data_IF_922844031344
#
_entry.id   IF_922844031344
#
_cell.length_a   1.000
_cell.length_b   1.000
_cell.length_c   1.000
_cell.angle_alpha   90.00
_cell.angle_beta   90.00
_cell.angle_gamma   90.00
#
_symmetry.space_group_name_H-M   'P 1'
#
loop_
_entity.id
_entity.type
_entity.pdbx_description
1 polymer ?
#
# COMPACT_ATOMS: atom_id res chain seq x y z
N UNK A 1 0.69 6.27 10.16
CA UNK A 1 0.90 5.01 9.74
C UNK A 1 0.24 4.26 10.27
N UNK A 2 -0.73 3.33 10.46
CA UNK A 2 -0.94 2.43 11.88
C UNK A 2 0.02 1.21 11.83
N UNK A 3 0.43 1.18 12.88
CA UNK A 3 1.66 0.12 12.94
C UNK A 3 1.03 -0.40 13.64
N UNK A 4 -0.07 -1.00 13.74
CA UNK A 4 -0.80 -1.75 14.73
C UNK A 4 -1.28 -2.74 13.53
N UNK A 5 -0.96 -4.02 14.58
CA UNK A 5 -1.54 -5.34 13.54
C UNK A 5 -2.72 -5.63 14.70
N UNK A 6 -3.89 -5.90 13.97
CA UNK A 6 -4.44 -6.56 14.85
C UNK A 6 -5.16 -8.45 14.16
N UNK A 7 -5.13 -8.83 15.41
CA UNK A 7 -5.27 -10.62 14.93
C UNK A 7 -6.89 -10.64 16.12
N UNK A 8 -7.48 -11.12 14.70
CA UNK A 8 -9.39 -11.36 15.73
C UNK A 8 -9.32 -13.28 15.65
N UNK A 9 -9.38 -13.54 17.03
CA UNK A 9 -9.66 -14.88 17.13
C UNK A 9 -11.24 -15.36 17.51
N UNK A 10 -11.67 -15.67 16.51
CA UNK A 10 -13.07 -16.41 16.76
C UNK A 10 -13.85 -17.37 17.49
N UNK A 11 -14.59 -17.51 18.19
CA UNK A 11 -14.84 -18.97 19.16
C UNK A 11 -16.11 -18.44 20.20
N UNK A 12 -16.52 -19.66 20.54
CA UNK A 12 -17.77 -19.43 21.47
C UNK A 12 -17.87 -19.09 23.10
N UNK A 13 -16.77 -19.89 23.87
CA UNK A 13 -16.86 -19.74 25.35
C UNK A 13 -15.37 -19.10 25.56
N UNK A 14 -15.48 -18.18 26.71
CA UNK A 14 -14.78 -17.55 27.24
C UNK A 14 -14.51 -17.96 28.35
N UNK A 15 -13.71 -18.64 29.11
CA UNK A 15 -13.21 -18.85 30.07
C UNK A 15 -12.60 -18.41 30.84
N UNK A 16 -11.40 -17.61 30.82
CA UNK A 16 -10.43 -16.54 31.28
C UNK A 16 -9.79 -16.17 30.53
N UNK A 17 -9.32 -15.08 30.59
CA UNK A 17 -8.14 -14.23 30.30
C UNK A 17 -7.21 -13.98 31.67
N UNK A 18 -6.46 -14.65 31.06
CA UNK A 18 -5.17 -14.71 31.80
C UNK A 18 -3.64 -14.05 30.97
N UNK A 19 -3.26 -12.64 31.82
CA UNK A 19 -2.32 -11.81 30.99
C UNK A 19 -1.73 -12.00 31.92
N UNK A 20 -0.27 -13.11 31.42
CA UNK A 20 1.24 -13.33 31.96
C UNK A 20 1.91 -13.43 31.24
N UNK A 21 3.04 -12.55 30.90
CA UNK A 21 4.18 -12.63 30.41
C UNK A 21 3.19 -12.79 28.82
N UNK A 22 2.78 -11.76 28.11
CA UNK A 22 1.80 -12.12 26.93
C UNK A 22 1.67 -13.62 26.03
N UNK A 23 0.93 -14.24 26.90
CA UNK A 23 -0.06 -15.42 26.99
C UNK A 23 -1.27 -15.30 27.63
N UNK A 24 -1.98 -15.61 26.50
CA UNK A 24 -3.48 -15.54 26.49
C UNK A 24 -4.15 -16.59 26.44
N UNK A 25 -5.23 -17.31 27.36
CA UNK A 25 -5.16 -18.49 27.22
C UNK A 25 -6.76 -18.52 26.83
N UNK A 26 -7.58 -19.44 25.96
CA UNK A 26 -8.38 -19.77 25.38
C UNK A 26 -8.98 -21.02 24.78
N UNK A 27 -10.14 -21.19 25.87
CA UNK A 27 -10.94 -22.60 25.05
C UNK A 27 -10.02 -24.10 25.33
N UNK A 28 -8.93 -24.03 26.03
CA UNK A 28 -7.95 -24.83 26.53
C UNK A 28 -6.46 -24.41 25.70
N UNK A 29 -6.75 -23.75 25.05
CA UNK A 29 -5.42 -23.74 24.12
C UNK A 29 -4.82 -21.79 24.47
N UNK A 30 -3.73 -21.83 24.60
CA UNK A 30 -3.11 -21.28 24.88
C UNK A 30 -1.96 -20.13 23.66
N UNK A 31 -2.41 -19.14 23.36
CA UNK A 31 -1.79 -18.33 22.87
C UNK A 31 -0.44 -17.50 22.92
N UNK A 32 0.62 -18.03 22.64
CA UNK A 32 1.32 -17.50 23.31
C UNK A 32 2.57 -16.55 22.00
N UNK A 33 2.57 -15.17 22.52
CA UNK A 33 2.80 -14.03 22.01
C UNK A 33 4.58 -13.95 22.00
N UNK A 34 5.00 -14.26 21.21
CA UNK A 34 6.94 -14.14 21.38
C UNK A 34 7.18 -12.79 20.73
N UNK A 35 7.22 -12.00 21.87
CA UNK A 35 7.10 -10.64 21.61
C UNK A 35 9.16 -10.01 22.22
N UNK A 36 10.04 -11.27 22.71
CA UNK A 36 10.90 -11.01 23.51
C UNK A 36 12.27 -10.16 22.75
N UNK A 37 11.82 -9.82 21.59
CA UNK A 37 12.49 -9.00 20.34
C UNK A 37 11.53 -8.28 20.03
N UNK A 38 10.88 -7.56 20.30
CA UNK A 38 9.97 -6.56 19.73
C UNK A 38 9.89 -5.84 20.57
N UNK A 39 9.27 -4.62 20.60
CA UNK A 39 8.76 -3.52 21.75
C UNK A 39 7.22 -3.58 21.12
N UNK A 40 6.57 -4.71 21.62
CA UNK A 40 4.61 -4.45 21.35
C UNK A 40 4.39 -4.16 22.34
N UNK A 41 3.26 -3.51 22.68
CA UNK A 41 1.94 -3.34 23.64
C UNK A 41 0.92 -4.43 23.05
N UNK A 42 0.41 -4.95 23.98
CA UNK A 42 -0.52 -6.09 23.94
C UNK A 42 -1.96 -5.18 23.98
N UNK A 43 -3.14 -4.96 23.69
CA UNK A 43 -4.28 -4.82 24.42
C UNK A 43 -5.11 -5.77 23.95
N UNK A 44 -5.90 -6.13 24.40
CA UNK A 44 -6.84 -7.41 24.77
C UNK A 44 -8.29 -6.73 24.58
N UNK A 45 -9.08 -7.07 23.41
CA UNK A 45 -10.53 -6.37 23.32
C UNK A 45 -11.50 -7.75 23.05
N UNK A 46 -12.49 -7.40 24.07
CA UNK A 46 -13.59 -8.20 23.21
C UNK A 46 -14.41 -7.62 22.20
N UNK A 47 -14.25 -8.56 21.37
CA UNK A 47 -14.80 -8.28 20.22
C UNK A 47 -16.49 -8.51 19.79
N UNK A 48 -17.87 -8.14 19.62
CA UNK A 48 -18.99 -8.75 19.34
C UNK A 48 -19.32 -8.15 18.00
N UNK A 49 -19.25 -9.29 17.08
CA UNK A 49 -19.79 -8.46 15.46
C UNK A 49 -21.36 -9.01 15.61
N UNK A 50 -22.18 -8.25 15.06
CA UNK A 50 -23.62 -8.34 14.99
C UNK A 50 -24.71 -8.92 13.95
N UNK A 51 -23.57 -9.15 12.78
CA UNK A 51 -24.36 -9.39 11.30
C UNK A 51 -24.34 -10.77 11.18
N UNK A 52 -24.13 -11.10 11.66
CA UNK A 52 -24.05 -12.80 10.77
C UNK A 52 -24.23 -14.27 11.46
N UNK A 53 -24.45 -14.24 13.24
CA UNK A 53 -23.89 -15.68 13.71
C UNK A 53 -23.34 -16.11 14.90
N UNK A 54 -21.79 -15.20 14.51
CA UNK A 54 -20.80 -15.06 14.90
C UNK A 54 -20.81 -14.67 16.56
N UNK A 55 -20.50 -15.08 17.51
CA UNK A 55 -20.87 -14.83 18.62
C UNK A 55 -19.55 -14.46 19.57
N UNK A 56 -18.71 -13.97 19.72
CA UNK A 56 -17.42 -13.72 20.79
C UNK A 56 -16.30 -14.28 20.11
N UNK A 57 -15.36 -12.65 19.66
CA UNK A 57 -14.32 -13.32 18.99
C UNK A 57 -12.96 -12.09 19.85
N UNK A 58 -12.40 -12.48 20.58
CA UNK A 58 -10.73 -11.63 21.03
C UNK A 58 -10.24 -11.26 19.86
N UNK A 59 -9.98 -9.81 19.73
CA UNK A 59 -9.40 -8.80 18.99
C UNK A 59 -8.24 -8.73 20.07
N UNK A 60 -7.02 -8.81 19.22
CA UNK A 60 -5.75 -8.75 20.07
C UNK A 60 -4.95 -7.37 19.33
N UNK A 61 -4.98 -6.33 20.06
CA UNK A 61 -4.25 -5.39 19.49
C UNK A 61 -2.44 -5.09 19.59
N UNK A 62 -1.90 -5.22 18.55
CA UNK A 62 -0.63 -5.27 18.87
C UNK A 62 0.31 -3.32 18.50
N UNK A 63 0.52 -2.33 19.38
CA UNK A 63 1.20 -1.58 18.91
C UNK A 63 2.49 -1.48 18.42
N UNK A 64 2.92 -1.46 17.54
CA UNK A 64 4.39 -1.57 17.25
C UNK A 64 5.00 -0.15 16.81
N UNK A 65 6.69 -0.14 17.31
CA UNK A 65 7.57 0.77 16.72
C UNK A 65 7.65 0.77 15.69
N UNK A 66 7.64 -0.47 14.88
CA UNK A 66 8.14 -0.80 13.22
C UNK A 66 6.26 -1.61 12.75
N UNK A 67 6.62 -1.58 11.13
CA UNK A 67 5.66 -2.68 10.79
C UNK A 67 6.39 -4.01 10.82
N UNK A 68 5.24 -4.83 11.36
CA UNK A 68 6.00 -6.29 11.33
C UNK A 68 4.93 -7.24 10.71
N UNK A 69 5.21 -8.66 10.09
CA UNK A 69 4.53 -9.22 9.97
C UNK A 69 4.11 -10.32 10.88
N UNK A 70 3.09 -11.23 10.94
CA UNK A 70 3.28 -12.24 11.87
C UNK A 70 3.00 -13.32 11.09
N UNK A 71 3.51 -14.41 12.25
CA UNK A 71 3.02 -15.92 11.96
C UNK A 71 2.66 -16.92 12.60
N UNK A 72 1.41 -17.63 12.46
CA UNK A 72 0.75 -18.49 13.32
C UNK A 72 1.06 -19.90 13.41
N UNK A 73 1.88 -20.81 14.10
CA UNK A 73 1.88 -21.88 14.27
C UNK A 73 1.60 -22.65 15.57
N UNK A 74 1.06 -23.61 15.35
CA UNK A 74 0.43 -24.80 16.89
C UNK A 74 1.74 -25.77 16.88
N UNK A 75 1.59 -25.70 18.16
CA UNK A 75 2.89 -26.79 19.04
C UNK A 75 2.09 -27.51 20.44
N UNK A 76 1.25 -28.33 19.96
CA UNK A 76 0.56 -28.96 21.24
C UNK A 76 -1.14 -28.39 21.43
N UNK A 77 -1.17 -27.57 22.38
CA UNK A 77 -2.52 -26.66 23.16
C UNK A 77 -1.81 -25.33 22.73
N UNK A 78 -0.81 -24.88 22.84
CA UNK A 78 -0.35 -23.68 22.37
C UNK A 78 0.01 -23.34 20.86
N UNK A 79 -0.80 -22.06 20.54
CA UNK A 79 -0.86 -21.08 19.18
C UNK A 79 0.41 -20.16 19.90
N UNK A 80 1.22 -19.82 19.10
CA UNK A 80 2.09 -19.18 18.95
C UNK A 80 2.17 -18.25 17.52
N UNK A 81 2.16 -16.47 18.26
CA UNK A 81 1.83 -15.40 17.20
C UNK A 81 3.55 -15.07 17.21
N UNK A 82 4.21 -14.98 16.53
CA UNK A 82 5.98 -14.44 16.01
C UNK A 82 5.84 -13.30 15.38
N UNK A 83 6.16 -12.55 15.71
CA UNK A 83 5.98 -11.62 14.72
C UNK A 83 7.44 -11.11 14.16
N UNK A 84 7.80 -10.76 12.94
CA UNK A 84 8.78 -10.50 12.25
C UNK A 84 8.95 -9.75 11.14
N UNK A 85 10.46 -9.22 10.76
CA UNK A 85 10.11 -8.14 9.43
C UNK A 85 9.70 -8.80 8.37
N UNK A 86 8.73 -7.77 7.82
CA UNK A 86 8.05 -8.73 6.53
C UNK A 86 9.05 -8.99 5.41
N UNK A 87 9.94 -9.04 5.12
CA UNK A 87 11.26 -9.03 4.93
C UNK A 87 11.37 -10.83 5.25
N UNK A 88 11.61 -11.16 6.09
CA UNK A 88 11.54 -12.56 6.32
C UNK A 88 10.46 -13.72 5.96
N UNK A 89 8.86 -12.97 5.52
CA UNK A 89 7.67 -14.00 4.66
C UNK A 89 7.89 -13.30 3.94
N UNK A 90 8.27 -12.27 3.17
CA UNK A 90 7.44 -12.42 1.86
C UNK A 90 8.90 -11.63 0.96
N UNK A 91 9.34 -12.86 -0.37
CA UNK A 91 10.50 -12.73 -0.77
C UNK A 91 10.54 -11.06 -1.68
N UNK A 92 8.94 -10.81 -2.16
CA UNK A 92 8.87 -9.70 -2.86
C UNK A 92 7.72 -8.62 -2.37
N UNK A 93 8.08 -7.84 -1.76
CA UNK A 93 8.11 -6.37 -1.26
C UNK A 93 7.47 -5.41 -2.44
N UNK A 94 6.29 -4.87 -2.58
CA UNK A 94 5.96 -3.66 -3.27
C UNK A 94 5.13 -2.61 -2.21
N UNK A 95 5.56 -0.99 -2.76
CA UNK A 95 5.22 -0.48 -1.69
C UNK A 95 4.09 0.75 -2.90
N UNK A 96 3.20 0.88 -2.79
CA UNK A 96 2.01 1.38 -3.74
C UNK A 96 2.12 2.71 -3.07
N UNK A 97 2.10 3.99 -3.53
CA UNK A 97 2.00 5.14 -2.62
C UNK A 97 1.01 5.64 -3.45
N UNK A 98 -0.11 6.22 -2.71
CA UNK A 98 -1.27 7.16 -3.22
C UNK A 98 -0.90 8.60 -2.74
N UNK A 99 -0.50 9.24 -4.10
CA UNK A 99 0.01 10.63 -3.62
C UNK A 99 -0.60 11.67 -3.37
N UNK A 100 -0.25 12.42 -2.16
CA UNK A 100 -0.89 13.89 -1.70
C UNK A 100 -1.73 12.81 -0.56
N UNK A 101 -2.88 13.40 -0.01
CA UNK A 101 -3.86 12.88 0.96
C UNK A 101 -4.45 13.64 2.08
N UNK A 102 -5.08 13.91 2.87
CA UNK A 102 -6.11 14.68 3.73
C UNK A 102 -6.15 16.36 3.60
N UNK A 103 -5.24 17.22 4.16
CA UNK A 103 -5.12 18.53 3.60
C UNK A 103 -4.51 18.57 3.19
N UNK A 104 -3.30 17.71 1.80
CA UNK A 104 -2.78 18.31 0.31
C UNK A 104 -3.48 17.32 -0.43
N UNK A 105 -4.33 18.38 -0.92
CA UNK A 105 -5.54 18.04 -2.27
C UNK A 105 -4.46 17.59 -3.75
N UNK A 106 -2.99 17.93 -3.67
CA UNK A 106 -2.68 17.62 -4.95
C UNK A 106 -3.10 19.04 -5.84
N UNK A 107 -3.24 18.81 -7.27
CA UNK A 107 -3.95 19.82 -8.23
C UNK A 107 -5.34 19.04 -8.10
N UNK A 108 -5.87 19.83 -8.57
CA UNK A 108 -7.60 20.04 -8.97
C UNK A 108 -8.05 19.99 -10.23
N UNK A 109 -9.00 19.30 -10.31
CA UNK A 109 -10.28 18.94 -12.00
C UNK A 109 -10.40 20.55 -11.76
N UNK A 110 -10.10 21.32 -12.96
CA UNK A 110 -11.01 22.33 -13.94
C UNK A 110 -12.50 22.77 -13.04
N UNK A 111 -13.44 21.01 -13.38
CA UNK A 111 -14.58 20.72 -13.12
C UNK A 111 -14.88 21.39 -11.29
N UNK A 112 -13.45 21.43 -10.50
CA UNK A 112 -13.82 21.48 -9.00
C UNK A 112 -14.92 20.53 -8.39
N UNK A 113 -14.78 19.22 -8.82
CA UNK A 113 -15.31 18.26 -8.36
C UNK A 113 -14.38 16.83 -7.76
N UNK A 114 -13.04 17.00 -8.35
CA UNK A 114 -12.56 15.79 -7.67
C UNK A 114 -10.90 16.50 -7.58
N UNK A 115 -10.30 16.29 -6.47
CA UNK A 115 -8.81 16.81 -6.51
C UNK A 115 -7.79 15.57 -6.60
N UNK A 116 -6.74 15.91 -6.79
CA UNK A 116 -5.93 14.53 -7.10
C UNK A 116 -5.58 13.51 -6.28
N UNK A 117 -5.48 13.84 -4.77
CA UNK A 117 -5.43 13.28 -3.83
C UNK A 117 -6.92 12.04 -4.00
N UNK A 118 -7.59 12.42 -4.38
CA UNK A 118 -8.63 11.31 -4.50
C UNK A 118 -8.71 10.31 -5.23
N UNK A 119 -8.32 10.79 -6.92
CA UNK A 119 -7.97 9.81 -8.14
C UNK A 119 -6.81 9.03 -7.28
N UNK A 120 -5.79 9.22 -7.06
CA UNK A 120 -4.61 8.74 -6.52
C UNK A 120 -4.66 7.49 -5.51
N UNK A 121 -6.05 8.00 -4.19
CA UNK A 121 -6.54 6.95 -3.48
C UNK A 121 -7.13 6.14 -4.52
N UNK A 122 -8.20 6.29 -5.12
CA UNK A 122 -8.81 5.11 -5.82
C UNK A 122 -7.95 4.54 -6.62
N UNK A 123 -7.08 4.90 -7.51
CA UNK A 123 -6.32 4.33 -8.22
C UNK A 123 -5.95 3.02 -6.88
N UNK A 124 -5.15 3.23 -5.67
CA UNK A 124 -4.52 2.46 -4.77
C UNK A 124 -4.90 1.15 -4.51
N UNK A 125 -6.70 1.96 -3.64
CA UNK A 125 -7.57 0.94 -3.42
C UNK A 125 -8.12 -0.19 -4.58
N UNK A 126 -8.03 0.47 -6.01
CA UNK A 126 -8.17 -0.63 -7.05
C UNK A 126 -7.05 -1.81 -7.14
N UNK A 127 -5.84 -1.18 -7.28
CA UNK A 127 -4.38 -2.04 -6.96
C UNK A 127 -4.85 -2.62 -5.94
N UNK A 128 -4.80 -2.76 -4.89
CA UNK A 128 -5.35 -3.71 -3.75
C UNK A 128 -6.34 -4.31 -3.97
N UNK A 129 -7.58 -4.13 -4.42
CA UNK A 129 -8.72 -5.10 -5.16
C UNK A 129 -8.50 -5.88 -5.89
N UNK A 130 -7.93 -6.00 -7.08
CA UNK A 130 -7.14 -6.36 -8.20
C UNK A 130 -6.38 -7.42 -7.89
N UNK A 131 -5.13 -6.85 -7.09
CA UNK A 131 -4.40 -7.71 -6.17
C UNK A 131 -4.66 -9.17 -6.43
N UNK A 132 -4.11 -10.33 -6.70
CA UNK A 132 -4.09 -11.57 -6.56
C UNK A 132 -3.09 -12.48 -6.28
N UNK A 133 -1.93 -11.75 -6.40
CA UNK A 133 -1.11 -12.85 -6.16
C UNK A 133 0.16 -12.49 -4.76
N UNK A 134 -0.25 -13.90 -4.17
CA UNK A 134 0.22 -14.28 -2.67
C UNK A 134 1.91 -13.75 -2.79
N UNK A 135 2.72 -14.01 -3.98
CA UNK A 135 3.84 -14.31 -3.82
C UNK A 135 5.07 -12.86 -3.52
N UNK A 136 3.81 -11.93 -3.84
CA UNK A 136 4.52 -10.83 -3.90
C UNK A 136 3.37 -9.66 -2.94
N UNK A 137 3.93 -9.28 -1.74
CA UNK A 137 3.27 -8.47 -0.86
C UNK A 137 3.13 -6.81 -1.20
N UNK A 138 1.99 -6.54 -1.20
CA UNK A 138 1.83 -5.38 -1.50
C UNK A 138 1.43 -4.23 -0.06
N UNK A 139 2.36 -3.69 -0.16
CA UNK A 139 1.88 -2.19 0.95
C UNK A 139 1.39 -1.23 0.80
N UNK A 140 0.30 0.01 1.22
CA UNK A 140 -0.07 0.87 0.71
C UNK A 140 0.51 2.02 1.94
N UNK A 141 0.96 3.49 0.92
CA UNK A 141 1.30 4.77 1.84
C UNK A 141 0.35 4.68 2.75
N UNK A 142 -0.85 5.15 1.87
CA UNK A 142 -2.45 5.06 2.42
C UNK A 142 -3.90 4.66 1.82
N UNK A 143 -4.63 4.06 2.52
CA UNK A 143 -5.58 3.63 1.59
C UNK A 143 -7.01 4.40 2.35
N UNK A 144 -6.82 5.21 2.86
CA UNK A 144 -7.77 6.60 3.42
C UNK A 144 -7.66 7.84 3.18
N UNK A 145 -8.70 8.90 2.79
CA UNK A 145 -8.14 10.24 3.07
C UNK A 145 -7.38 10.74 4.06
N UNK A 146 -6.44 10.35 4.54
CA UNK A 146 -5.26 10.81 5.61
C UNK A 146 -4.19 11.72 4.71
N UNK A 147 -3.50 12.41 5.14
CA UNK A 147 -2.25 13.44 5.24
C UNK A 147 -0.68 12.14 5.43
N UNK A 148 0.14 11.92 4.74
CA UNK A 148 0.95 11.08 4.85
C UNK A 148 2.46 12.04 3.65
N UNK A 149 2.90 12.33 5.28
CA UNK A 149 4.43 13.21 4.33
C UNK A 149 5.02 12.68 4.12
N UNK A 150 6.20 13.11 2.85
CA UNK A 150 7.02 12.62 2.14
C UNK A 150 8.26 11.94 2.97
N UNK A 151 8.48 12.02 3.72
CA UNK A 151 9.15 11.63 5.21
C UNK A 151 8.71 9.96 5.51
N UNK A 152 7.37 10.55 6.01
CA UNK A 152 6.86 9.15 6.17
C UNK A 152 6.68 7.79 5.37
N UNK A 153 6.41 8.45 3.44
CA UNK A 153 6.41 7.48 2.86
C UNK A 153 7.73 6.58 2.55
N UNK A 154 8.57 7.78 2.52
CA UNK A 154 10.07 7.07 2.53
C UNK A 154 10.46 6.11 3.39
N UNK A 155 10.18 6.49 4.82
CA UNK A 155 10.66 6.10 5.78
C UNK A 155 9.44 4.39 5.94
N UNK A 156 8.43 5.21 5.77
CA UNK A 156 7.81 3.47 5.17
C UNK A 156 8.34 2.30 4.38
N UNK A 157 8.54 2.43 2.79
CA UNK A 157 9.16 2.05 2.25
C UNK A 157 10.44 1.52 2.39
N UNK A 158 11.48 2.54 3.09
CA UNK A 158 12.49 1.79 3.30
C UNK A 158 12.71 1.22 4.35
N UNK A 159 11.81 0.85 5.59
CA UNK A 159 11.83 0.35 6.90
C UNK A 159 11.63 -1.43 6.77
N UNK A 160 10.70 -1.00 5.15
CA UNK A 160 9.86 -2.36 4.62
C UNK A 160 10.72 -3.21 3.86
N UNK A 161 12.12 -2.67 3.49
CA UNK A 161 13.14 -2.96 3.04
C UNK A 161 12.38 -3.44 1.29
N UNK A 162 11.49 -2.26 0.63
CA UNK A 162 10.93 -3.28 -0.58
C UNK A 162 11.97 -3.09 -1.71
N UNK A 163 10.96 -3.93 -2.62
CA UNK A 163 12.15 -3.99 -3.94
C UNK A 163 11.85 -3.26 -4.54
N UNK A 164 10.29 -2.81 -4.46
CA UNK A 164 9.84 -1.48 -5.81
C UNK A 164 9.01 -0.60 -4.84
N UNK A 165 8.82 0.62 -5.12
CA UNK A 165 8.18 1.58 -4.90
C UNK A 165 7.17 2.32 -6.13
N UNK A 166 5.98 2.52 -5.85
CA UNK A 166 5.25 3.15 -7.21
C UNK A 166 4.15 3.95 -6.74
N UNK A 167 4.50 5.43 -6.91
CA UNK A 167 3.45 6.67 -6.30
C UNK A 167 2.91 6.83 -7.28
N UNK A 168 1.40 6.89 -7.09
CA UNK A 168 0.71 7.35 -8.28
C UNK A 168 0.32 8.36 -8.30
N UNK A 169 0.28 9.46 -9.07
CA UNK A 169 -0.28 10.51 -9.10
C UNK A 169 -1.51 11.18 -10.43
N UNK A 170 -1.99 12.15 -10.50
CA UNK A 170 -2.23 13.02 -11.92
C UNK A 170 -1.34 14.30 -12.07
N UNK A 171 -1.38 14.71 -13.31
CA UNK A 171 -0.50 15.91 -13.59
C UNK A 171 -1.48 16.77 -13.67
N UNK A 172 -1.11 18.19 -14.02
CA UNK A 172 -1.93 19.52 -14.80
C UNK A 172 -0.63 20.03 -15.23
N UNK A 173 -1.48 20.73 -16.29
CA UNK A 173 -0.54 21.90 -16.95
C UNK A 173 -1.39 23.43 -16.93
N UNK A 174 -0.72 24.55 -16.34
CA UNK A 174 -1.20 25.96 -16.46
C UNK A 174 -1.56 26.43 -17.81
N UNK A 175 -0.85 25.49 -18.99
CA UNK A 175 -0.86 26.13 -20.55
C UNK A 175 -2.47 25.18 -21.45
N UNK A 176 -2.75 24.55 -20.55
CA UNK A 176 -3.87 23.50 -20.95
C UNK A 176 -3.43 22.78 -22.50
N UNK A 177 -1.96 23.09 -22.24
CA UNK A 177 -1.60 21.65 -23.43
C UNK A 177 -0.73 20.34 -22.84
N UNK A 178 -1.11 19.93 -21.39
CA UNK A 178 -0.52 18.78 -20.81
C UNK A 178 -1.50 17.98 -21.27
N UNK A 179 -1.69 17.13 -21.60
CA UNK A 179 -2.27 15.65 -22.08
C UNK A 179 -1.46 14.27 -21.96
N UNK A 180 -2.36 13.22 -21.40
CA UNK A 180 -1.49 12.01 -21.71
C UNK A 180 -1.03 11.51 -20.10
N UNK A 181 0.29 10.20 -20.40
CA UNK A 181 1.05 9.37 -18.91
C UNK A 181 2.79 10.11 -19.25
N UNK A 182 3.15 10.55 -17.84
CA UNK A 182 4.35 10.72 -17.72
C UNK A 182 5.01 9.83 -16.76
N UNK A 183 6.05 9.19 -17.18
CA UNK A 183 6.55 8.30 -15.62
C UNK A 183 7.92 9.31 -15.05
N UNK A 184 8.01 9.43 -13.95
CA UNK A 184 9.39 9.76 -13.18
C UNK A 184 10.41 8.68 -12.56
N UNK A 185 11.55 8.12 -12.42
CA UNK A 185 12.13 7.63 -12.06
C UNK A 185 13.36 7.98 -11.48
N UNK A 186 14.00 7.46 -10.75
CA UNK A 186 14.95 7.85 -9.70
C UNK A 186 16.49 7.61 -10.16
N UNK A 187 17.23 8.59 -9.95
CA UNK A 187 18.66 8.38 -10.81
C UNK A 187 20.10 8.46 -9.67
N UNK A 188 19.64 7.56 -8.78
CA UNK A 188 20.27 6.84 -7.60
C UNK A 188 21.13 5.28 -8.01
N UNK A 189 21.67 5.04 -7.31
CA UNK A 189 22.10 4.00 -7.85
C UNK A 189 21.38 2.65 -7.66
N UNK A 190 19.94 2.71 -8.14
CA UNK A 190 18.92 2.20 -8.51
C UNK A 190 18.28 2.65 -10.39
N UNK A 191 18.70 3.26 -10.88
CA UNK A 191 18.53 4.51 -11.78
C UNK A 191 18.05 2.94 -13.07
N UNK A 192 18.67 1.97 -13.06
CA UNK A 192 18.60 0.95 -14.47
C UNK A 192 17.40 0.60 -14.16
N UNK A 193 16.93 0.01 -13.21
CA UNK A 193 15.82 -0.96 -13.05
C UNK A 193 14.89 -0.22 -12.95
N UNK A 194 14.76 1.30 -12.29
CA UNK A 194 13.91 2.10 -12.55
C UNK A 194 13.13 3.17 -13.50
N UNK A 195 14.20 3.12 -14.27
CA UNK A 195 14.15 3.33 -16.08
C UNK A 195 13.08 2.46 -16.89
N UNK A 196 13.90 1.09 -16.51
CA UNK A 196 13.07 -0.13 -17.35
C UNK A 196 11.49 -0.21 -16.91
N UNK A 197 11.49 -0.26 -15.53
CA UNK A 197 10.03 -0.37 -14.81
C UNK A 197 9.25 0.42 -15.54
N UNK A 198 9.60 1.84 -15.27
CA UNK A 198 8.89 3.17 -15.18
C UNK A 198 8.58 2.85 -17.22
N UNK A 199 9.72 2.76 -18.02
CA UNK A 199 9.15 2.37 -19.20
C UNK A 199 8.18 1.36 -19.61
N UNK A 200 8.49 0.21 -18.79
CA UNK A 200 7.00 -0.91 -19.16
C UNK A 200 6.11 -0.56 -18.61
N UNK A 201 5.44 0.13 -17.60
CA UNK A 201 4.37 1.28 -16.85
C UNK A 201 3.87 1.66 -18.33
N UNK A 202 4.72 2.89 -18.75
CA UNK A 202 4.40 3.32 -19.97
C UNK A 202 3.73 2.55 -20.72
N UNK A 203 4.65 2.12 -21.64
CA UNK A 203 3.75 1.19 -22.23
C UNK A 203 2.87 0.53 -22.75
N UNK A 204 2.57 0.00 -21.14
CA UNK A 204 1.16 -0.92 -20.98
C UNK A 204 0.02 -0.02 -20.64
N UNK A 205 0.27 0.89 -19.96
CA UNK A 205 -0.60 2.10 -19.84
C UNK A 205 -1.28 3.09 -21.12
N UNK A 206 -0.33 3.36 -21.55
CA UNK A 206 -0.33 3.62 -23.50
C UNK A 206 -1.40 2.78 -23.74
N UNK A 207 -1.26 1.54 -24.04
CA UNK A 207 -1.94 0.55 -24.93
C UNK A 207 -3.23 0.29 -24.07
N UNK A 208 -3.53 0.16 -22.91
CA UNK A 208 -4.40 0.40 -21.99
C UNK A 208 -5.45 1.29 -22.24
N UNK A 209 -5.00 2.67 -21.85
CA UNK A 209 -5.65 3.55 -21.75
C UNK A 209 -6.09 4.37 -23.30
N UNK A 210 -5.01 3.99 -24.24
CA UNK A 210 -5.19 5.34 -25.61
C UNK A 210 -4.39 6.62 -25.27
N UNK A 211 -3.68 6.59 -24.27
CA UNK A 211 -3.50 7.86 -24.25
C UNK A 211 -2.22 8.31 -23.95
N UNK A 212 -1.81 9.46 -24.59
CA UNK A 212 -0.67 9.81 -25.16
C UNK A 212 0.74 9.09 -24.46
N UNK A 213 1.82 8.79 -24.63
CA UNK A 213 3.23 8.24 -24.02
C UNK A 213 3.60 9.84 -24.03
N UNK A 214 4.02 10.34 -22.84
CA UNK A 214 4.72 11.78 -22.83
C UNK A 214 5.94 11.50 -23.09
N UNK A 215 6.90 10.06 -22.22
CA UNK A 215 7.94 9.57 -22.16
C UNK A 215 8.26 9.63 -20.76
N UNK A 216 9.55 9.34 -20.33
CA UNK A 216 10.56 9.00 -19.18
C UNK A 216 11.02 10.35 -18.73
N UNK A 217 10.66 10.73 -17.53
CA UNK A 217 11.55 11.82 -16.72
C UNK A 217 12.75 11.50 -15.32
N UNK A 218 13.37 11.92 -15.31
CA UNK A 218 14.61 11.91 -14.07
C UNK A 218 13.53 12.81 -12.48
N UNK A 219 13.33 11.93 -11.73
CA UNK A 219 12.76 12.38 -10.81
C UNK A 219 13.93 13.44 -9.86
N UNK A 220 15.06 13.75 -10.21
CA UNK A 220 16.13 14.30 -9.41
C UNK A 220 14.91 15.47 -7.97
N UNK A 221 14.27 15.88 -8.24
CA UNK A 221 13.77 17.53 -7.46
C UNK A 221 12.64 16.37 -6.61
N UNK A 222 12.23 15.38 -6.79
CA UNK A 222 10.93 14.77 -6.16
C UNK A 222 11.26 13.91 -5.28
N UNK A 223 11.24 14.18 -3.74
CA UNK A 223 11.89 13.95 -2.64
C UNK A 223 11.52 12.23 -2.90
N UNK A 224 10.65 11.78 -2.82
CA UNK A 224 10.80 10.42 -2.63
C UNK A 224 11.35 9.82 -3.80
N UNK A 225 11.27 10.29 -4.85
CA UNK A 225 12.35 9.45 -5.91
C UNK A 225 13.56 9.64 -5.28
N UNK A 226 14.25 10.59 -5.06
CA UNK A 226 15.21 10.63 -4.31
C UNK A 226 16.11 10.04 -3.19
N UNK A 227 14.95 10.04 -2.35
CA UNK A 227 15.46 9.05 -0.93
C UNK A 227 15.10 7.84 -0.89
N UNK A 228 14.40 7.47 -1.81
CA UNK A 228 14.42 5.65 -1.56
C UNK A 228 15.30 5.56 -1.83
N UNK A 229 15.40 4.09 -0.89
CA UNK A 229 16.84 2.89 -1.16
C UNK A 229 16.20 1.85 -2.03
N UNK A 230 15.03 1.80 -2.67
CA UNK A 230 14.39 0.52 -4.00
C UNK A 230 14.48 1.66 -5.38
N UNK A 231 14.69 0.54 -6.56
CA UNK A 231 14.16 0.99 -7.83
C UNK A 231 12.31 1.90 -7.27
N UNK A 232 12.57 3.27 -8.10
CA UNK A 232 11.25 4.09 -7.61
C UNK A 232 10.83 4.93 -9.04
N UNK A 233 9.60 4.32 -9.18
CA UNK A 233 9.30 5.36 -10.06
C UNK A 233 7.60 5.78 -9.83
N UNK A 234 7.68 6.95 -10.54
CA UNK A 234 6.19 8.03 -9.85
C UNK A 234 5.66 7.81 -11.29
N UNK A 235 4.26 7.50 -11.03
CA UNK A 235 3.08 7.79 -12.54
C UNK A 235 2.34 8.80 -12.36
N UNK A 236 2.78 9.46 -13.48
CA UNK A 236 1.56 10.44 -14.21
C UNK A 236 0.40 9.89 -15.00
N UNK A 237 -0.97 9.84 -14.20
CA UNK A 237 -2.02 8.65 -14.98
C UNK A 237 -2.98 9.58 -15.81
N UNK A 238 -2.86 10.76 -16.30
CA UNK A 238 -3.34 12.16 -17.07
C UNK A 238 -3.25 12.69 -16.25
N UNK A 239 -3.99 13.99 -16.90
CA UNK A 239 -3.67 15.56 -16.60
C UNK A 239 -5.17 15.90 -15.92
N UNK A 240 -5.45 16.26 -14.72
CA UNK A 240 -6.53 16.66 -14.59
C UNK A 240 -7.10 18.32 -15.39
N UNK A 241 -6.21 18.32 -15.94
CA UNK A 241 -6.51 20.33 -16.57
C UNK A 241 -6.80 19.86 -17.86
N UNK A 242 -6.74 18.70 -18.30
CA UNK A 242 -7.10 18.22 -19.81
C UNK A 242 -8.72 17.43 -19.87
N UNK A 243 -9.04 17.71 -20.68
CA UNK A 243 -10.77 17.41 -20.68
C UNK A 243 -10.91 16.06 -20.99
N UNK A 244 -10.21 15.59 -22.03
CA UNK A 244 -10.22 14.40 -22.38
C UNK A 244 -9.37 13.00 -21.38
N UNK A 245 -8.45 13.84 -20.68
CA UNK A 245 -8.44 12.37 -19.88
C UNK A 245 -8.50 13.07 -18.61
N UNK A 246 -9.65 13.89 -17.81
CA UNK A 246 -10.14 14.10 -17.15
C UNK A 246 -11.33 13.27 -17.58
N UNK A 247 -12.36 13.18 -18.59
CA UNK A 247 -13.14 12.59 -18.85
C UNK A 247 -13.17 10.91 -18.92
N UNK A 248 -11.64 10.62 -19.41
CA UNK A 248 -11.49 9.59 -19.12
C UNK A 248 -11.28 8.74 -17.64
N UNK A 249 -10.56 9.52 -16.84
CA UNK A 249 -10.32 8.87 -15.60
C UNK A 249 -11.50 8.94 -14.93
N UNK A 250 -12.57 9.74 -14.85
CA UNK A 250 -13.68 10.19 -14.35
C UNK A 250 -14.54 8.85 -14.02
N UNK A 251 -13.92 8.09 -15.13
CA UNK A 251 -15.43 7.16 -15.14
C UNK A 251 -14.04 5.89 -14.87
N UNK A 252 -15.33 5.10 -13.64
CA UNK A 252 -14.71 4.31 -12.47
C UNK A 252 -13.86 2.59 -13.39
N UNK A 253 -14.57 2.66 -14.36
CA UNK A 253 -14.39 1.26 -15.28
C UNK A 253 -12.54 1.51 -16.08
N UNK A 254 -12.73 2.61 -16.35
CA UNK A 254 -11.29 2.87 -17.08
C UNK A 254 -10.12 3.73 -16.06
N UNK A 255 -10.48 3.79 -14.69
CA UNK A 255 -9.42 3.60 -13.25
C UNK A 255 -9.51 2.08 -13.08
N UNK A 256 -10.51 1.14 -13.20
CA UNK A 256 -10.15 -0.02 -13.12
C UNK A 256 -8.90 -0.17 -14.14
N UNK A 257 -9.13 -0.01 -15.31
CA UNK A 257 -8.40 -0.68 -16.19
C UNK A 257 -6.95 -0.43 -16.09
N UNK A 258 -6.58 1.15 -15.58
CA UNK A 258 -5.41 1.25 -15.45
C UNK A 258 -4.70 0.77 -13.94
N UNK A 259 -5.96 0.36 -12.96
CA UNK A 259 -5.20 -0.20 -12.17
C UNK A 259 -4.77 -1.84 -12.49
N UNK A 260 -5.67 -2.63 -12.99
CA UNK A 260 -5.19 -3.97 -13.73
C UNK A 260 -3.78 -3.68 -14.23
N UNK A 261 -3.70 -2.88 -15.19
CA UNK A 261 -2.47 -3.14 -16.23
C UNK A 261 -1.60 -2.70 -15.39
N UNK A 262 -1.31 -1.90 -13.84
CA UNK A 262 -0.37 -1.38 -12.75
C UNK A 262 -0.05 -2.78 -12.38
N UNK A 263 -1.06 -3.61 -11.81
CA UNK A 263 -1.10 -4.92 -11.18
C UNK A 263 -0.40 -6.00 -12.03
N UNK A 264 -0.52 -5.56 -13.45
CA UNK A 264 0.25 -6.95 -14.71
C UNK A 264 1.48 -6.90 -14.80
N UNK A 265 1.91 -5.24 -14.49
CA UNK A 265 3.17 -4.56 -14.54
C UNK A 265 4.46 -5.11 -13.55
N UNK A 266 3.66 -4.88 -12.40
CA UNK A 266 4.40 -5.30 -11.24
C UNK A 266 4.45 -6.95 -11.15
N UNK A 267 3.21 -7.74 -11.58
CA UNK A 267 3.86 -8.96 -11.34
C UNK A 267 4.74 -9.53 -12.60
N UNK A 268 4.69 -9.11 -13.55
CA UNK A 268 6.12 -9.28 -15.02
C UNK A 268 6.99 -8.82 -14.62
N UNK A 269 7.76 -8.26 -13.46
CA UNK A 269 8.36 -7.25 -13.33
C UNK A 269 9.31 -8.64 -12.44
N UNK A 270 8.41 -9.09 -11.86
CA UNK A 270 9.25 -10.16 -10.45
C UNK A 270 9.76 -11.59 -10.90
N UNK A 271 8.33 -12.33 -12.41
CA UNK A 271 8.09 -13.55 -12.56
C UNK A 271 8.73 -13.55 -13.99
#
# INVERSE_FOLDING_TARGET
MNKMVSVVIYGQDWEKLEKSDMTVVWKGHSYVVDAKKIPVSLKVCQYQQNEEGIKDAILLEFDADKIYSYQLYQVGEFVYITFCHPKEVYDKIVVIDAGHGGTDTGTYAKSGDWDEKDFNLDFARKVEEYWNHDNIKLYFSRLEDTKVTLVDRVNFANDLQADLFVSLHCNSSDENSGSGLEALYNSNGYTADSKAFAKKCLEALEKSTGFTNRGLLTGKRIYIIRNANMPTVLLELGFLTDAGDLSYISKEENRKNIAQTICQVIWDKFV
#
